data_IF_402619357321
#
_entry.id   IF_402619357321
#
_cell.length_a   1.000
_cell.length_b   1.000
_cell.length_c   1.000
_cell.angle_alpha   90.00
_cell.angle_beta   90.00
_cell.angle_gamma   90.00
#
_symmetry.space_group_name_H-M   'P 1'
#
loop_
_entity.id
_entity.type
_entity.pdbx_description
1 polymer ?
#
# COMPACT_ATOMS: atom_id res chain seq x y z
N UNK A 1 1.83 -12.26 -13.88
CA UNK A 1 1.39 -11.32 -13.51
C UNK A 1 -0.07 -11.46 -14.31
N UNK A 2 -0.91 -12.58 -14.08
CA UNK A 2 -2.14 -12.53 -14.70
C UNK A 2 -3.49 -12.67 -13.99
N UNK A 3 -2.94 -13.14 -12.50
CA UNK A 3 -3.74 -13.78 -11.46
C UNK A 3 -4.44 -12.80 -10.90
N UNK A 4 -4.06 -11.07 -11.01
CA UNK A 4 -4.62 -10.16 -10.65
C UNK A 4 -4.14 -8.44 -10.81
N UNK A 5 -3.15 -8.44 -11.61
CA UNK A 5 -2.63 -6.88 -11.65
C UNK A 5 -2.60 -6.17 -13.19
N UNK A 6 -3.47 -8.07 -13.96
CA UNK A 6 -3.46 -7.56 -15.47
C UNK A 6 -5.41 -7.39 -15.64
N UNK A 7 -5.46 -6.38 -16.67
CA UNK A 7 -6.30 -6.21 -17.63
C UNK A 7 -7.12 -7.59 -18.17
N UNK A 8 -8.15 -8.45 -18.00
CA UNK A 8 -8.71 -9.85 -18.80
C UNK A 8 -9.50 -8.65 -19.62
N UNK A 9 -9.82 -7.88 -20.61
CA UNK A 9 -10.36 -7.17 -21.49
C UNK A 9 -9.48 -6.60 -22.13
N UNK A 10 -9.03 -5.46 -21.88
CA UNK A 10 -7.98 -5.03 -22.25
C UNK A 10 -6.26 -5.10 -22.79
N UNK A 11 -6.14 -6.47 -22.07
CA UNK A 11 -4.70 -6.97 -21.83
C UNK A 11 -3.50 -5.70 -21.88
N UNK A 12 -3.44 -5.17 -20.41
CA UNK A 12 -2.96 -4.21 -20.04
C UNK A 12 -2.27 -4.33 -18.64
N UNK A 13 -1.46 -3.91 -18.39
CA UNK A 13 -0.99 -3.79 -16.48
C UNK A 13 -1.94 -2.90 -15.53
N UNK A 14 -2.71 -2.80 -14.84
CA UNK A 14 -3.37 -2.16 -13.92
C UNK A 14 -2.74 -0.97 -13.42
N UNK A 15 -1.17 -0.37 -13.85
CA UNK A 15 -0.80 0.59 -13.17
C UNK A 15 -1.54 1.78 -14.80
N UNK A 16 -1.54 0.86 -15.62
CA UNK A 16 -2.23 1.52 -17.21
C UNK A 16 -3.13 2.32 -17.39
N UNK A 17 -4.24 1.72 -16.34
CA UNK A 17 -5.47 1.81 -15.96
C UNK A 17 -5.48 2.98 -15.38
N UNK A 18 -4.45 3.21 -14.67
CA UNK A 18 -4.51 4.57 -13.41
C UNK A 18 -4.10 5.73 -13.91
N UNK A 19 -3.16 5.48 -15.07
CA UNK A 19 -2.86 6.73 -15.78
C UNK A 19 -3.39 7.22 -17.70
N UNK A 20 -4.62 6.20 -17.09
CA UNK A 20 -5.59 6.93 -18.24
C UNK A 20 -6.59 7.76 -17.01
N UNK A 21 -7.01 7.01 -16.12
CA UNK A 21 -8.11 7.90 -15.27
C UNK A 21 -7.00 9.11 -15.15
N UNK A 22 -5.90 9.52 -14.32
CA UNK A 22 -4.99 10.53 -14.48
C UNK A 22 -5.35 11.41 -15.29
N UNK A 23 -5.21 11.00 -16.53
CA UNK A 23 -5.62 12.24 -17.89
C UNK A 23 -6.76 12.04 -18.29
N UNK A 24 -7.66 11.28 -17.91
CA UNK A 24 -8.96 11.98 -17.78
C UNK A 24 -9.68 12.92 -17.09
N UNK A 25 -9.15 12.47 -15.73
CA UNK A 25 -9.55 13.34 -15.01
C UNK A 25 -8.45 14.81 -14.54
N UNK A 26 -7.98 14.73 -15.25
CA UNK A 26 -6.42 16.00 -15.54
C UNK A 26 -5.81 16.14 -13.95
N UNK A 27 -5.65 14.96 -13.59
CA UNK A 27 -4.78 14.99 -12.30
C UNK A 27 -3.30 14.51 -12.84
N UNK A 28 -2.65 15.77 -12.26
CA UNK A 28 -0.99 16.06 -12.59
C UNK A 28 -0.04 14.90 -11.75
N UNK A 29 0.88 15.00 -12.45
CA UNK A 29 1.78 14.51 -10.91
C UNK A 29 2.37 15.16 -9.76
N UNK A 30 1.77 15.98 -9.83
CA UNK A 30 2.15 17.06 -8.36
C UNK A 30 1.28 16.26 -7.42
N UNK A 31 0.13 16.65 -7.98
CA UNK A 31 -1.66 16.27 -7.15
C UNK A 31 -1.02 15.11 -6.45
N UNK A 32 -0.43 13.94 -7.29
CA UNK A 32 -0.86 12.79 -7.12
C UNK A 32 0.87 12.20 -6.25
N UNK A 33 1.63 12.88 -6.24
CA UNK A 33 3.06 13.04 -5.34
C UNK A 33 2.25 13.32 -4.11
N UNK A 34 1.94 14.84 -3.85
CA UNK A 34 1.35 15.40 -2.76
C UNK A 34 0.22 14.58 -1.63
N UNK A 35 -0.50 14.01 -2.73
CA UNK A 35 -1.57 12.77 -2.28
C UNK A 35 -1.03 11.62 -1.48
N UNK A 36 0.21 11.09 -1.95
CA UNK A 36 0.82 10.00 -1.69
C UNK A 36 2.03 10.76 -0.40
N UNK A 37 2.84 11.45 -0.40
CA UNK A 37 3.22 12.37 0.91
C UNK A 37 2.53 12.36 2.25
N UNK A 38 0.93 12.92 2.13
CA UNK A 38 -0.12 13.15 2.85
C UNK A 38 -0.49 11.67 3.33
N UNK A 39 -0.60 10.53 2.51
CA UNK A 39 -1.04 9.38 2.75
C UNK A 39 -0.24 8.75 3.88
N UNK A 40 1.25 8.72 3.88
CA UNK A 40 2.37 8.34 4.20
C UNK A 40 2.81 8.63 5.12
N UNK A 41 2.56 10.03 5.37
CA UNK A 41 2.11 10.87 6.96
C UNK A 41 1.27 10.48 8.14
N UNK A 42 0.34 10.31 7.34
CA UNK A 42 -1.32 9.66 8.48
C UNK A 42 -0.96 8.46 8.65
N UNK A 43 -0.69 7.32 7.89
CA UNK A 43 -0.55 6.36 8.17
C UNK A 43 0.65 6.08 9.41
N UNK A 44 1.65 7.01 9.20
CA UNK A 44 2.55 6.84 10.75
C UNK A 44 1.97 7.59 11.97
N UNK A 45 1.36 8.69 11.74
CA UNK A 45 1.00 9.09 13.01
C UNK A 45 -0.32 8.66 13.34
N UNK A 46 -1.40 7.32 12.49
CA UNK A 46 -1.94 6.96 13.17
C UNK A 46 -1.49 5.80 13.92
N UNK A 47 -0.25 5.19 13.50
CA UNK A 47 0.19 4.22 14.11
C UNK A 47 1.26 4.67 15.33
N UNK A 48 1.51 5.84 15.66
CA UNK A 48 2.48 6.38 16.70
C UNK A 48 0.86 6.65 17.77
N UNK A 49 0.13 6.79 17.30
CA UNK A 49 -1.30 7.48 18.12
C UNK A 49 -1.92 5.99 18.49
N UNK A 50 -1.51 4.43 17.89
CA UNK A 50 -2.21 3.62 18.04
C UNK A 50 -3.45 3.09 17.69
N UNK A 51 -3.63 3.92 16.61
CA UNK A 51 -5.00 4.18 15.61
C UNK A 51 -5.37 2.88 15.00
N UNK A 52 -4.70 1.74 14.95
CA UNK A 52 -4.48 0.84 13.95
C UNK A 52 -4.30 -0.61 15.19
N UNK A 53 -4.63 -0.02 16.29
CA UNK A 53 -4.31 -1.39 17.60
C UNK A 53 -5.28 -2.51 17.99
N UNK A 54 -6.71 -1.57 17.72
CA UNK A 54 -7.77 -2.05 17.49
C UNK A 54 -7.71 -3.32 16.49
N UNK A 55 -7.47 -3.05 15.05
CA UNK A 55 -7.99 -3.97 14.10
C UNK A 55 -6.60 -5.31 13.32
N UNK A 56 -5.51 -4.78 13.74
CA UNK A 56 -4.06 -5.10 13.58
C UNK A 56 -4.08 -6.54 14.82
N UNK A 57 -2.82 -7.49 14.72
CA UNK A 57 -2.70 -8.81 14.97
C UNK A 57 -0.91 -8.86 14.82
N UNK A 58 -0.09 -9.34 15.78
CA UNK A 58 1.23 -9.81 15.83
C UNK A 58 1.32 -10.94 14.61
N UNK A 59 2.32 -11.37 13.90
CA UNK A 59 2.52 -12.54 13.11
C UNK A 59 3.67 -12.62 13.56
N UNK A 60 4.16 -13.85 13.99
CA UNK A 60 5.66 -14.44 14.13
C UNK A 60 6.22 -15.19 13.45
N UNK A 61 7.20 -14.24 13.18
CA UNK A 61 8.09 -15.59 11.65
C UNK A 61 8.77 -16.24 12.28
N UNK A 62 8.57 -17.30 12.04
CA UNK A 62 9.69 -18.57 12.33
C UNK A 62 10.62 -18.32 12.37
N UNK A 63 12.10 -18.31 12.96
CA UNK A 63 13.72 -18.22 12.46
C UNK A 63 14.06 -19.64 12.05
N UNK A 64 15.22 -19.83 11.25
CA UNK A 64 15.81 -21.24 11.39
C UNK A 64 16.86 -21.42 12.40
N UNK A 65 17.06 -19.96 13.31
CA UNK A 65 17.92 -20.21 14.56
C UNK A 65 17.55 -19.87 15.44
N UNK A 66 16.74 -19.36 16.52
CA UNK A 66 16.68 -18.11 17.42
C UNK A 66 15.10 -17.96 17.67
N UNK A 67 14.65 -17.29 18.71
CA UNK A 67 13.56 -17.04 19.18
C UNK A 67 12.77 -16.55 17.28
N UNK A 68 11.50 -16.74 17.06
CA UNK A 68 10.70 -15.84 16.14
C UNK A 68 10.72 -14.49 16.08
N UNK A 69 10.47 -13.88 14.74
CA UNK A 69 10.68 -12.36 14.62
C UNK A 69 9.24 -11.93 14.63
N UNK A 70 8.63 -11.18 15.83
CA UNK A 70 7.76 -11.07 15.70
C UNK A 70 6.65 -9.50 14.72
N UNK A 71 6.05 -9.88 13.80
CA UNK A 71 6.04 -8.36 13.18
C UNK A 71 4.75 -7.70 14.00
N UNK A 72 4.40 -6.89 13.78
CA UNK A 72 3.51 -5.98 14.47
C UNK A 72 2.71 -4.83 14.07
N UNK A 73 3.44 -4.09 12.87
CA UNK A 73 3.28 -2.74 12.30
C UNK A 73 3.78 -3.09 10.72
N UNK A 74 3.04 -2.14 10.45
CA UNK A 74 3.25 -1.48 8.61
C UNK A 74 4.96 -0.98 8.91
N UNK A 75 5.57 -0.81 7.46
CA UNK A 75 7.23 0.13 7.71
C UNK A 75 6.48 1.45 7.53
#
# INVERSE_FOLDING_TARGET
IHDGLWDVYNDVHMGTTGETIAKECGIDRETMDAFAARSQHRAAEAWENGWFDWETFAVDVPQRRGDPVRIEKDE
#
